data_IF_113319098900
#
_entry.id   IF_113319098900
#
_cell.length_a   1.000
_cell.length_b   1.000
_cell.length_c   1.000
_cell.angle_alpha   90.00
_cell.angle_beta   90.00
_cell.angle_gamma   90.00
#
_symmetry.space_group_name_H-M   'P 1'
#
loop_
_entity.id
_entity.type
_entity.pdbx_description
1 polymer ?
#
# COMPACT_ATOMS: atom_id res chain seq x y z
N UNK A 1 9.25 25.96 15.89
CA UNK A 1 9.37 24.94 15.01
C UNK A 1 8.07 24.56 13.80
N UNK A 2 7.37 24.53 13.12
CA UNK A 2 6.62 23.74 12.27
C UNK A 2 6.96 22.42 12.85
N UNK A 3 5.65 21.86 13.07
CA UNK A 3 5.09 20.48 13.57
C UNK A 3 5.12 19.95 12.25
N UNK A 4 5.57 18.42 12.54
CA UNK A 4 5.91 17.58 11.22
C UNK A 4 4.04 17.16 10.46
N UNK A 5 3.22 17.68 11.14
CA UNK A 5 1.62 17.80 10.84
C UNK A 5 1.23 19.12 9.90
N UNK A 6 2.34 20.10 10.03
CA UNK A 6 2.01 21.42 9.65
C UNK A 6 2.68 21.43 7.76
N UNK A 7 3.31 19.77 7.85
CA UNK A 7 3.91 19.50 6.39
C UNK A 7 2.80 18.86 5.36
N UNK A 8 2.08 19.24 3.94
CA UNK A 8 1.40 18.21 3.35
C UNK A 8 1.92 17.13 2.83
N UNK A 9 2.76 16.67 3.21
CA UNK A 9 3.28 14.70 3.14
C UNK A 9 2.16 14.49 3.16
N UNK A 10 1.63 13.15 2.19
CA UNK A 10 1.22 12.39 2.38
C UNK A 10 1.41 11.18 3.54
N UNK A 11 0.17 10.85 4.23
CA UNK A 11 0.26 9.87 5.33
C UNK A 11 -0.32 8.63 5.55
N UNK A 12 0.16 7.82 5.37
CA UNK A 12 -0.38 6.15 5.98
C UNK A 12 -1.56 6.18 7.48
N UNK A 13 -2.60 5.82 6.90
CA UNK A 13 -3.94 5.79 8.10
C UNK A 13 -3.02 4.55 8.90
N UNK A 14 -3.28 5.25 10.05
CA UNK A 14 -2.87 4.22 11.50
C UNK A 14 -3.36 3.10 11.51
N UNK A 15 -4.68 2.93 11.69
CA UNK A 15 -5.78 2.62 12.05
C UNK A 15 -6.43 2.55 11.13
N UNK A 16 -6.57 1.50 9.96
CA UNK A 16 -7.44 1.30 8.75
C UNK A 16 -8.36 0.44 9.16
N UNK A 17 -10.33 1.08 8.86
CA UNK A 17 -11.21 0.00 9.42
C UNK A 17 -11.40 -1.11 8.49
N UNK A 18 -12.10 -2.23 8.18
CA UNK A 18 -11.90 -2.67 7.53
C UNK A 18 -12.68 -2.90 6.07
N UNK A 19 -13.32 -1.43 6.22
CA UNK A 19 -13.94 -1.25 4.42
C UNK A 19 -12.93 -0.45 4.16
N UNK A 20 -12.22 0.56 4.66
CA UNK A 20 -10.95 1.31 4.15
C UNK A 20 -9.90 0.39 3.63
N UNK A 21 -9.68 -0.99 4.30
CA UNK A 21 -8.87 -2.16 3.72
C UNK A 21 -9.15 -2.28 2.49
N UNK A 22 -10.87 -3.05 2.53
CA UNK A 22 -11.03 -3.44 1.36
C UNK A 22 -11.22 -2.31 -0.18
N UNK A 23 -11.34 -1.57 0.25
CA UNK A 23 -11.66 0.33 -0.74
C UNK A 23 -10.05 0.51 -0.92
N UNK A 24 -9.28 0.53 -0.04
CA UNK A 24 -7.39 1.09 -0.70
C UNK A 24 -6.84 0.13 -0.46
N UNK A 25 -6.58 -0.93 -0.48
CA UNK A 25 -5.76 -1.85 -0.30
C UNK A 25 -6.08 -3.30 -1.10
N UNK A 26 -7.27 -3.25 -1.48
CA UNK A 26 -7.17 -3.97 -2.28
C UNK A 26 -6.57 -4.63 -3.32
N UNK A 27 -5.70 -6.12 -3.68
CA UNK A 27 -5.03 -6.31 -4.99
C UNK A 27 -6.55 -6.15 -6.06
N UNK A 28 -5.55 -5.40 -7.27
CA UNK A 28 -5.79 -5.73 -8.78
C UNK A 28 -6.06 -6.91 -9.62
N UNK A 29 -6.35 -7.25 -10.13
CA UNK A 29 -5.81 -8.30 -11.07
C UNK A 29 -4.89 -8.56 -11.58
N UNK A 30 -4.33 -7.28 -12.57
CA UNK A 30 -3.20 -6.91 -12.77
C UNK A 30 -2.10 -7.30 -11.58
N UNK A 31 -2.19 -6.95 -10.30
CA UNK A 31 -1.11 -6.47 -9.57
C UNK A 31 -0.60 -7.84 -8.93
N UNK A 32 -1.68 -9.03 -9.17
CA UNK A 32 -1.73 -10.59 -8.61
C UNK A 32 -1.44 -11.12 -9.48
N UNK A 33 -1.34 -10.85 -11.21
CA UNK A 33 -0.79 -11.83 -12.00
C UNK A 33 1.26 -11.44 -12.14
N UNK A 34 1.44 -9.70 -11.79
CA UNK A 34 2.57 -9.67 -11.72
C UNK A 34 3.19 -10.29 -10.62
N UNK A 35 2.61 -10.05 -9.76
CA UNK A 35 3.28 -10.77 -8.34
C UNK A 35 3.55 -12.53 -8.06
N UNK A 36 2.24 -13.03 -8.76
CA UNK A 36 2.80 -14.77 -8.96
C UNK A 36 3.94 -14.19 -10.53
N UNK A 37 4.11 -13.90 -10.94
CA UNK A 37 5.25 -14.09 -11.74
C UNK A 37 6.59 -13.87 -11.55
N UNK A 38 6.80 -12.52 -10.60
CA UNK A 38 7.97 -11.98 -9.94
C UNK A 38 8.42 -12.41 -8.79
N UNK A 39 7.41 -12.60 -7.89
CA UNK A 39 7.53 -13.25 -6.76
C UNK A 39 7.37 -14.83 -5.69
N UNK A 40 7.58 -15.27 -5.16
CA UNK A 40 7.99 -16.69 -4.43
C UNK A 40 7.51 -16.63 -3.41
N UNK A 41 6.88 -17.25 -2.76
CA UNK A 41 6.73 -17.74 -1.63
C UNK A 41 5.29 -17.14 -0.62
N UNK A 42 4.59 -17.03 -0.22
CA UNK A 42 3.35 -16.39 0.47
C UNK A 42 3.45 -15.36 1.43
N UNK A 43 4.73 -15.30 2.00
CA UNK A 43 5.21 -14.21 2.97
C UNK A 43 5.35 -12.73 2.28
N UNK A 44 6.66 -13.39 0.71
CA UNK A 44 7.42 -12.15 -0.06
C UNK A 44 6.39 -11.77 -0.80
N UNK A 45 4.94 -12.54 -1.46
CA UNK A 45 3.92 -12.06 -2.00
C UNK A 45 3.51 -11.11 -1.13
N UNK A 46 3.16 -11.34 0.24
CA UNK A 46 2.45 -9.98 1.64
C UNK A 46 3.32 -9.30 1.87
N UNK A 47 4.80 -9.45 1.42
CA UNK A 47 5.40 -8.17 2.16
C UNK A 47 5.39 -7.12 0.44
N UNK A 48 5.71 -7.83 -0.57
CA UNK A 48 5.76 -6.64 -1.38
C UNK A 48 4.88 -6.60 -2.00
N UNK A 49 3.56 -7.31 -1.49
CA UNK A 49 2.12 -6.30 -1.37
C UNK A 49 1.99 -5.05 -0.66
N UNK A 50 2.09 -5.24 0.73
CA UNK A 50 2.06 -4.50 1.70
C UNK A 50 2.71 -2.87 1.73
N UNK A 51 4.09 -2.98 0.69
CA UNK A 51 5.02 -2.45 0.10
C UNK A 51 4.23 -1.72 -0.90
N UNK A 52 3.82 -2.25 -2.47
CA UNK A 52 3.23 -1.49 -3.05
C UNK A 52 2.34 -0.42 -2.93
N UNK A 53 0.95 -1.22 -1.98
CA UNK A 53 0.14 -0.34 -1.62
C UNK A 53 0.26 0.41 -0.61
N UNK A 54 1.35 0.45 0.21
CA UNK A 54 2.06 1.72 1.01
C UNK A 54 2.43 2.86 0.06
N UNK A 55 3.12 2.54 -1.23
CA UNK A 55 3.51 3.32 -1.98
C UNK A 55 2.71 4.31 -2.61
N UNK A 56 1.77 3.75 -3.08
CA UNK A 56 0.79 4.20 -3.87
C UNK A 56 -0.29 5.13 -2.95
N UNK A 57 -0.40 4.36 -2.38
CA UNK A 57 -0.91 5.43 -0.81
C UNK A 57 0.09 6.85 -0.71
N UNK A 58 0.83 6.78 -0.05
CA UNK A 58 2.05 7.87 -0.60
C UNK A 58 2.28 8.91 -1.55
N UNK A 59 1.68 8.11 -3.10
CA UNK A 59 1.25 8.87 -4.07
C UNK A 59 2.68 9.22 -4.79
N UNK A 60 3.56 8.15 -4.44
CA UNK A 60 4.72 7.15 -5.64
C UNK A 60 4.35 7.33 -6.35
N UNK A 61 3.08 6.40 -6.52
CA UNK A 61 2.51 5.76 -7.97
C UNK A 61 1.27 5.94 -8.36
N UNK A 62 0.62 6.81 -9.25
CA UNK A 62 -0.61 6.92 -9.82
C UNK A 62 -0.75 5.79 -10.67
#
# INVERSE_FOLDING_TARGET
MPSIEDTAYPRLISNPSQKELQELYSLTIEEIHWMKAHVKGDVAKLGVFVLLKTFQRLGYFL
#
